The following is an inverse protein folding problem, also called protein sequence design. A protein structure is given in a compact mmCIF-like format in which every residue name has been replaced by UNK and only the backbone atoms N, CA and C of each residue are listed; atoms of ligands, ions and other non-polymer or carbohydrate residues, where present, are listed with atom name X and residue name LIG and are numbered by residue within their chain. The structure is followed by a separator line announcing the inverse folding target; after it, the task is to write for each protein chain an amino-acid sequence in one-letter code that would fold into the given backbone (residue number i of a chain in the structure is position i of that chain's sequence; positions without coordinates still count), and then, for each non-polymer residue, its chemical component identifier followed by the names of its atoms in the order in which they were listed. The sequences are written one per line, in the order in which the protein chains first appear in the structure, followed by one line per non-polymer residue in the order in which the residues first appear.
data_IF_798250739394
#
_entry.id   IF_798250739394
#
_cell.length_a   1.000
_cell.length_b   1.000
_cell.length_c   1.000
_cell.angle_alpha   90.00
_cell.angle_beta   90.00
_cell.angle_gamma   90.00
#
_symmetry.space_group_name_H-M   'P 1'
#
loop_
_entity.id
_entity.type
_entity.pdbx_description
1 polymer ?
#
# COMPACT_ATOMS: atom_id res chain seq x y z
N UNK A 1 -34.06 44.42 58.75
CA UNK A 1 -33.72 42.93 58.84
C UNK A 1 -33.77 42.53 56.83
N UNK A 2 -32.70 42.55 56.10
CA UNK A 2 -33.03 42.27 54.82
C UNK A 2 -31.55 41.16 54.49
N UNK A 3 -31.90 40.15 54.06
CA UNK A 3 -30.83 38.76 54.44
C UNK A 3 -30.26 39.05 52.59
N UNK A 4 -29.18 39.43 52.60
CA UNK A 4 -28.45 39.24 51.40
C UNK A 4 -28.15 37.51 50.85
N UNK A 5 -28.66 36.68 49.51
CA UNK A 5 -28.54 35.93 49.26
C UNK A 5 -27.41 35.84 48.46
N UNK A 6 -26.18 35.38 48.98
CA UNK A 6 -25.47 34.80 47.95
C UNK A 6 -25.89 33.66 47.33
N UNK A 7 -25.39 33.23 45.90
CA UNK A 7 -25.83 32.40 44.87
C UNK A 7 -24.37 32.23 44.64
N UNK A 8 -24.19 30.94 44.87
CA UNK A 8 -22.57 30.11 44.54
C UNK A 8 -23.05 29.70 43.36
N UNK A 9 -23.13 29.88 42.12
CA UNK A 9 -22.51 29.77 41.15
C UNK A 9 -21.76 28.63 40.84
N UNK A 10 -22.29 27.45 40.82
CA UNK A 10 -20.64 26.42 40.19
C UNK A 10 -20.35 26.54 38.87
N UNK A 11 -19.40 26.86 38.27
CA UNK A 11 -18.99 26.74 36.94
C UNK A 11 -18.63 25.46 36.16
N UNK A 12 -19.95 24.39 35.83
CA UNK A 12 -18.91 23.11 35.44
C UNK A 12 -17.95 23.39 34.32
N UNK A 13 -16.71 23.04 33.83
CA UNK A 13 -15.99 23.16 32.98
C UNK A 13 -16.16 22.09 32.14
N UNK A 14 -17.43 21.66 31.13
CA UNK A 14 -17.26 20.83 30.40
C UNK A 14 -15.86 20.49 29.63
N UNK A 15 -15.04 19.74 29.94
CA UNK A 15 -13.76 19.33 29.17
C UNK A 15 -14.57 19.11 27.99
N UNK A 16 -14.30 19.24 26.46
CA UNK A 16 -14.20 18.46 25.06
C UNK A 16 -13.93 17.12 24.87
N UNK A 17 -13.99 15.98 25.35
CA UNK A 17 -13.82 14.72 24.76
C UNK A 17 -12.89 14.86 23.57
N UNK A 18 -11.62 14.83 23.87
CA UNK A 18 -10.56 14.89 22.80
C UNK A 18 -11.20 13.24 21.74
N UNK A 19 -11.74 13.25 21.06
CA UNK A 19 -11.81 11.91 20.25
C UNK A 19 -10.58 11.54 19.69
N UNK A 20 -10.38 10.44 20.52
CA UNK A 20 -8.92 10.04 19.85
C UNK A 20 -9.36 9.10 18.42
N UNK A 21 -9.00 9.54 17.49
CA UNK A 21 -8.88 9.50 15.93
C UNK A 21 -8.17 8.45 16.01
N UNK A 22 -8.86 6.94 16.07
CA UNK A 22 -8.09 5.67 15.73
C UNK A 22 -7.26 5.19 14.19
N UNK A 23 -6.23 5.17 14.67
CA UNK A 23 -5.30 4.94 13.03
C UNK A 23 -6.22 4.33 12.15
N UNK A 24 -6.72 4.57 11.42
CA UNK A 24 -6.85 3.78 10.00
C UNK A 24 -6.22 2.34 9.63
N UNK A 25 -6.34 1.40 9.62
CA UNK A 25 -5.18 0.76 9.51
C UNK A 25 -5.32 -0.05 7.65
N UNK A 26 -4.18 -0.13 7.68
CA UNK A 26 -4.08 -0.39 6.11
C UNK A 26 -4.84 -0.95 5.46
N UNK A 27 -5.55 -1.79 5.70
CA UNK A 27 -6.80 -2.81 5.40
C UNK A 27 -7.37 -3.28 6.46
N UNK A 28 -8.63 -4.07 6.80
CA UNK A 28 -9.53 -4.41 7.39
C UNK A 28 -8.44 -6.06 8.34
N UNK A 29 -8.37 -5.50 9.71
CA UNK A 29 -7.50 -6.99 10.07
C UNK A 29 -5.17 -6.93 10.07
N UNK A 30 -5.03 -5.98 9.43
CA UNK A 30 -3.91 -5.34 9.39
C UNK A 30 -3.31 -5.42 10.66
N UNK A 31 -2.16 -6.11 11.05
CA UNK A 31 -1.41 -6.13 12.17
C UNK A 31 -0.09 -5.80 12.26
N UNK A 32 1.01 -6.00 12.88
CA UNK A 32 2.35 -5.59 12.99
C UNK A 32 2.82 -3.99 12.75
N UNK A 33 3.86 -4.05 12.53
CA UNK A 33 4.87 -2.69 12.17
C UNK A 33 4.47 -1.92 10.92
N UNK A 34 3.58 -2.77 9.77
CA UNK A 34 3.44 -2.62 9.11
C UNK A 34 1.70 -2.27 8.45
N UNK A 35 0.95 -2.34 9.69
CA UNK A 35 -0.52 -2.28 10.05
C UNK A 35 -0.69 -0.94 9.60
N UNK A 36 -0.13 0.19 9.83
CA UNK A 36 -0.50 1.84 10.12
C UNK A 36 0.00 2.78 8.50
N UNK A 37 0.34 1.47 7.37
CA UNK A 37 0.31 2.02 6.21
C UNK A 37 -0.39 2.16 5.38
N UNK A 38 -0.91 3.67 4.90
CA UNK A 38 -1.78 4.29 4.27
C UNK A 38 -1.77 3.95 2.65
N UNK A 39 -0.68 3.66 2.06
CA UNK A 39 -0.15 3.25 1.04
C UNK A 39 -0.75 4.20 -0.07
N UNK A 40 -1.58 4.41 -1.13
CA UNK A 40 -1.75 5.50 -1.99
C UNK A 40 -3.29 6.00 -1.33
N UNK A 41 -3.81 5.81 -0.58
CA UNK A 41 -4.92 6.73 0.09
C UNK A 41 -4.93 8.01 -0.53
N UNK A 42 -6.25 8.05 -0.76
CA UNK A 42 -5.95 10.04 -1.35
C UNK A 42 -5.29 10.12 -2.75
N UNK A 43 -4.91 9.06 -3.14
CA UNK A 43 -4.09 9.43 -4.66
C UNK A 43 -4.70 9.04 -5.68
N UNK A 44 -4.15 8.87 -6.09
CA UNK A 44 -5.20 8.83 -8.00
C UNK A 44 -5.08 7.13 -8.17
N UNK A 45 -5.78 6.15 -8.67
CA UNK A 45 -6.56 5.02 -9.17
C UNK A 45 -5.51 5.10 -10.65
N UNK A 46 -4.32 4.10 -10.61
CA UNK A 46 -3.97 3.73 -12.01
C UNK A 46 -4.63 2.30 -12.18
N UNK A 47 -5.11 2.18 -13.62
CA UNK A 47 -5.47 1.07 -14.25
C UNK A 47 -4.12 0.02 -14.70
N UNK A 48 -3.88 -1.14 -14.50
CA UNK A 48 -2.92 -1.85 -15.30
C UNK A 48 -4.03 -2.74 -16.22
N UNK A 49 -3.75 -2.76 -17.69
CA UNK A 49 -4.57 -2.73 -18.50
C UNK A 49 -3.59 -3.33 -19.71
N UNK A 50 -2.76 -3.57 -19.53
CA UNK A 50 -2.03 -4.55 -20.20
C UNK A 50 -0.99 -5.35 -19.64
N UNK A 51 -0.76 -6.71 -20.09
CA UNK A 51 0.73 -7.78 -19.53
C UNK A 51 1.88 -7.10 -19.77
N UNK A 52 2.09 -6.18 -20.85
CA UNK A 52 3.13 -5.98 -21.78
C UNK A 52 4.58 -5.23 -20.58
N UNK A 53 5.23 -5.68 -20.24
CA UNK A 53 6.63 -5.07 -19.17
C UNK A 53 6.70 -3.41 -19.39
N UNK A 54 6.46 -2.63 -20.12
CA UNK A 54 6.37 -1.12 -20.26
C UNK A 54 5.53 -0.84 -21.19
N UNK A 55 5.23 1.17 -21.13
CA UNK A 55 4.65 2.12 -21.54
C UNK A 55 3.11 1.99 -20.72
N UNK A 56 2.16 2.96 -21.28
CA UNK A 56 0.74 3.69 -20.89
C UNK A 56 0.14 1.83 -20.90
N UNK A 57 -0.27 2.02 -19.46
CA UNK A 57 -1.21 1.06 -19.13
C UNK A 57 -0.89 -0.19 -18.63
N UNK A 58 0.63 -0.44 -18.27
CA UNK A 58 1.59 -1.22 -17.51
C UNK A 58 1.45 -1.21 -16.39
N UNK A 59 2.06 -2.31 -15.78
CA UNK A 59 2.40 -2.26 -14.39
C UNK A 59 3.69 -1.38 -14.11
N UNK A 60 4.62 -1.37 -14.44
CA UNK A 60 6.04 -0.40 -14.81
C UNK A 60 5.52 0.52 -14.51
N UNK A 61 4.78 1.45 -15.67
CA UNK A 61 4.13 2.83 -15.33
C UNK A 61 3.16 2.64 -14.33
N UNK A 62 2.95 2.07 -13.84
CA UNK A 62 1.51 2.35 -12.55
C UNK A 62 2.41 2.40 -11.92
N UNK A 63 3.39 1.70 -11.59
CA UNK A 63 4.18 2.02 -9.96
C UNK A 63 5.34 2.85 -10.26
N UNK A 64 5.57 3.24 -11.72
CA UNK A 64 6.47 4.44 -11.57
C UNK A 64 6.73 5.92 -10.64
N UNK A 65 5.15 6.25 -9.94
CA UNK A 65 5.22 7.33 -9.33
C UNK A 65 4.48 7.12 -8.75
N UNK A 66 4.57 8.24 -7.46
CA UNK A 66 4.06 8.09 -5.89
C UNK A 66 2.21 8.63 -6.19
N UNK A 67 2.17 7.97 -4.78
CA UNK A 67 0.54 8.45 -4.50
C UNK A 67 -0.24 7.93 -5.35
N UNK A 68 -0.49 6.56 -5.63
CA UNK A 68 -1.43 5.58 -6.56
C UNK A 68 -2.18 4.64 -5.96
N UNK A 69 -3.11 4.29 -6.21
CA UNK A 69 -3.93 2.75 -6.14
C UNK A 69 -3.80 2.20 -7.17
N UNK A 70 -3.08 1.01 -7.18
CA UNK A 70 -2.73 0.19 -8.82
C UNK A 70 -4.01 -0.66 -8.43
N UNK A 71 -4.30 -0.93 -9.37
CA UNK A 71 -5.49 -1.85 -9.62
C UNK A 71 -5.45 -2.41 -11.22
N UNK A 72 -5.79 -3.83 -11.37
CA UNK A 72 -5.62 -4.59 -12.39
C UNK A 72 -7.11 -4.87 -13.18
N UNK A 73 -7.11 -4.15 -14.25
CA UNK A 73 -8.06 -4.61 -15.60
C UNK A 73 -7.70 -6.65 -16.00
N UNK A 74 -6.61 -6.87 -16.41
CA UNK A 74 -6.36 -7.89 -16.62
C UNK A 74 -5.76 -8.89 -15.71
N UNK A 75 -5.39 -10.24 -16.10
CA UNK A 75 -5.22 -11.52 -14.99
C UNK A 75 -3.82 -12.30 -15.89
N UNK A 76 -3.15 -13.00 -15.59
CA UNK A 76 -2.02 -13.58 -15.81
C UNK A 76 -0.31 -13.03 -15.56
N UNK A 77 0.34 -13.63 -16.08
CA UNK A 77 1.85 -13.04 -15.94
C UNK A 77 2.38 -12.19 -17.28
N UNK A 78 2.74 -10.86 -15.94
CA UNK A 78 3.76 -9.59 -16.61
C UNK A 78 5.35 -10.41 -16.22
N UNK A 79 6.06 -10.51 -17.75
CA UNK A 79 6.95 -10.64 -17.96
C UNK A 79 8.23 -9.33 -18.26
N UNK A 80 8.70 -9.20 -16.83
CA UNK A 80 9.51 -8.09 -16.83
C UNK A 80 10.93 -8.47 -17.62
N UNK A 81 11.64 -7.02 -18.43
CA UNK A 81 12.62 -7.55 -18.75
C UNK A 81 14.19 -6.86 -18.20
N UNK A 82 13.42 -5.77 -17.25
CA UNK A 82 14.40 -5.42 -15.86
C UNK A 82 13.94 -5.06 -14.52
N UNK A 83 14.39 -4.94 -13.19
CA UNK A 83 13.81 -5.07 -12.72
C UNK A 83 13.14 -4.04 -12.53
N UNK A 84 11.96 -3.36 -11.40
CA UNK A 84 11.07 -2.86 -11.26
C UNK A 84 11.13 -2.07 -9.99
N UNK A 85 11.41 -0.80 -10.19
CA UNK A 85 10.89 -0.05 -8.57
C UNK A 85 9.49 0.44 -8.13
N UNK A 86 9.37 0.25 -7.17
CA UNK A 86 7.66 0.57 -6.83
C UNK A 86 7.86 2.05 -6.02
N UNK A 87 7.61 3.25 -6.24
CA UNK A 87 7.45 4.62 -6.09
C UNK A 87 6.67 4.78 -4.40
N UNK A 88 7.09 4.99 -3.45
CA UNK A 88 7.16 5.62 -1.96
C UNK A 88 4.70 5.97 -2.47
N UNK A 89 4.09 5.64 -1.27
CA UNK A 89 2.67 5.88 -1.10
C UNK A 89 1.89 5.19 -2.40
N UNK A 90 1.73 4.00 -2.24
CA UNK A 90 1.23 3.18 -3.16
C UNK A 90 0.55 2.16 -2.67
N UNK A 91 -0.74 1.95 -3.32
CA UNK A 91 -1.49 0.61 -2.88
C UNK A 91 -1.43 -0.16 -4.26
N UNK A 92 -1.01 -1.29 -4.20
CA UNK A 92 -1.41 -2.76 -5.27
C UNK A 92 -2.16 -3.30 -5.07
N UNK A 93 -3.13 -3.55 -5.72
CA UNK A 93 -4.50 -4.20 -4.81
C UNK A 93 -4.42 -5.13 -5.82
N UNK A 94 -3.87 -6.56 -5.73
CA UNK A 94 -3.82 -7.69 -6.77
C UNK A 94 -5.20 -8.22 -6.88
N UNK A 95 -5.85 -8.45 -6.06
CA UNK A 95 -7.40 -9.08 -5.44
C UNK A 95 -8.42 -7.87 -6.55
N UNK A 96 -8.16 -7.01 -7.00
CA UNK A 96 -8.58 -6.71 -8.42
C UNK A 96 -8.74 -7.38 -9.67
N UNK A 97 -7.57 -7.82 -10.06
CA UNK A 97 -7.58 -8.66 -11.04
C UNK A 97 -8.41 -9.74 -11.27
N UNK A 98 -9.19 -10.00 -12.68
CA UNK A 98 -9.59 -11.02 -12.64
C UNK A 98 -9.56 -12.42 -12.77
N UNK A 99 -10.78 -12.97 -12.46
CA UNK A 99 -10.16 -14.84 -12.52
C UNK A 99 -8.52 -15.16 -12.02
N UNK A 100 -7.84 -15.56 -12.55
CA UNK A 100 -6.42 -16.50 -11.92
C UNK A 100 -5.68 -15.64 -11.02
N UNK A 101 -5.99 -14.42 -10.73
CA UNK A 101 -5.15 -13.56 -10.52
C UNK A 101 -4.07 -12.81 -11.64
N UNK A 102 -2.86 -12.05 -10.83
CA UNK A 102 -1.78 -11.35 -11.39
C UNK A 102 -0.58 -12.16 -10.81
N UNK A 103 0.52 -12.40 -11.44
CA UNK A 103 1.72 -12.55 -11.42
C UNK A 103 2.57 -11.59 -11.97
N UNK A 104 3.75 -11.09 -11.37
CA UNK A 104 5.02 -10.52 -11.75
C UNK A 104 5.79 -11.22 -11.72
N UNK A 105 7.15 -11.69 -13.45
CA UNK A 105 7.84 -12.71 -13.15
C UNK A 105 9.21 -12.45 -14.16
N UNK A 106 10.33 -12.66 -13.53
CA UNK A 106 11.32 -12.42 -14.59
C UNK A 106 12.92 -11.67 -13.97
N UNK A 107 11.96 -11.13 -13.51
CA UNK A 107 12.64 -10.24 -12.43
C UNK A 107 12.51 -9.82 -10.86
N UNK A 108 13.19 -9.09 -10.59
CA UNK A 108 13.11 -8.56 -8.90
C UNK A 108 11.97 -7.07 -9.12
N UNK A 109 11.37 -7.66 -8.15
CA UNK A 109 10.29 -5.56 -8.05
C UNK A 109 10.90 -5.34 -5.91
N UNK A 110 11.21 -4.35 -6.92
CA UNK A 110 11.73 -3.47 -5.91
C UNK A 110 11.50 -2.80 -4.98
N UNK A 111 11.04 -2.92 -3.55
CA UNK A 111 10.11 -1.57 -2.64
C UNK A 111 11.67 -0.79 -2.00
N UNK A 112 12.90 -1.14 -2.18
CA UNK A 112 13.88 -0.81 -1.96
C UNK A 112 14.02 0.74 -1.63
N UNK A 113 14.49 1.78 -0.47
CA UNK A 113 14.40 3.21 -0.51
C UNK A 113 13.25 3.68 -0.48
N UNK A 114 12.14 2.61 -0.28
CA UNK A 114 10.49 3.61 -0.46
C UNK A 114 9.69 3.41 1.08
N UNK A 115 8.74 3.88 0.73
CA UNK A 115 7.84 4.08 2.37
C UNK A 115 6.74 4.16 1.73
N UNK A 116 5.32 3.71 3.22
CA UNK A 116 4.13 3.51 3.16
C UNK A 116 3.33 2.80 1.76
N UNK A 117 3.53 1.66 1.89
CA UNK A 117 3.08 0.82 0.59
C UNK A 117 2.06 -0.51 1.05
N UNK A 118 1.21 -0.30 0.46
CA UNK A 118 0.61 -1.65 0.83
C UNK A 118 0.02 -2.47 -0.45
N UNK A 119 1.10 -3.74 -0.54
CA UNK A 119 1.14 -4.69 -1.76
C UNK A 119 0.19 -5.91 -1.29
N UNK A 120 -1.19 -6.02 -1.92
CA UNK A 120 -1.85 -7.90 -1.74
C UNK A 120 -2.42 -8.14 -2.92
N UNK A 121 -2.22 -9.95 -2.53
CA UNK A 121 -2.90 -10.38 -3.50
C UNK A 121 -1.93 -10.69 -5.01
N UNK A 122 -0.62 -10.19 -5.08
CA UNK A 122 0.02 -10.43 -6.21
C UNK A 122 1.20 -11.75 -5.67
N UNK A 123 1.45 -12.28 -6.90
CA UNK A 123 2.35 -13.47 -7.06
C UNK A 123 3.68 -12.85 -7.20
N UNK A 124 4.99 -12.69 -6.34
CA UNK A 124 6.21 -12.75 -7.31
C UNK A 124 6.94 -13.92 -7.61
N UNK A 125 7.20 -13.79 -9.05
CA UNK A 125 8.32 -15.59 -9.53
C UNK A 125 9.53 -14.53 -10.21
N UNK A 126 10.83 -13.89 -9.55
CA UNK A 126 11.89 -13.60 -10.04
C UNK A 126 12.25 -14.90 -11.16
N UNK A 127 12.36 -15.92 -11.22
CA UNK A 127 13.21 -17.30 -11.68
C UNK A 127 14.05 -16.80 -11.60
N UNK A 128 14.61 -18.64 -11.39
CA UNK A 128 15.87 -19.19 -11.72
C UNK A 128 16.85 -18.10 -12.74
N UNK A 129 16.61 -17.53 -13.59
CA UNK A 129 17.13 -17.00 -14.64
C UNK A 129 17.74 -15.35 -15.00
N UNK A 130 17.40 -14.58 -13.29
CA UNK A 130 17.96 -13.70 -14.05
C UNK A 130 19.21 -13.53 -13.69
N UNK A 131 19.60 -12.31 -14.42
CA UNK A 131 21.66 -12.56 -14.80
C UNK A 131 22.09 -12.30 -13.27
N UNK A 132 21.33 -11.54 -12.21
CA UNK A 132 21.65 -10.74 -11.56
C UNK A 132 21.74 -11.18 -9.72
N UNK A 133 20.92 -12.62 -9.64
CA UNK A 133 20.79 -13.15 -8.15
C UNK A 133 19.57 -12.71 -8.20
N UNK A 134 18.56 -12.12 -8.63
CA UNK A 134 17.21 -11.06 -8.58
C UNK A 134 16.70 -11.85 -7.07
N UNK A 135 16.28 -11.15 -6.33
CA UNK A 135 15.38 -11.40 -4.70
C UNK A 135 14.28 -11.25 -5.96
N UNK A 136 13.12 -12.07 -5.34
CA UNK A 136 11.89 -11.78 -5.43
C UNK A 136 10.91 -10.41 -5.27
N UNK A 137 11.55 -10.45 -4.10
CA UNK A 137 11.24 -8.75 -3.55
C UNK A 137 12.27 -8.39 -2.32
N UNK A 138 12.39 -6.96 -2.79
CA UNK A 138 13.65 -6.55 -2.19
C UNK A 138 12.57 -5.31 -1.55
N UNK A 139 13.11 -5.09 -0.09
CA UNK A 139 12.66 -4.18 1.22
C UNK A 139 13.58 -3.76 1.91
N UNK A 140 15.06 -3.58 1.37
CA UNK A 140 16.25 -2.81 1.34
C UNK A 140 16.02 -1.50 1.99
N UNK A 141 16.04 -0.67 3.47
CA UNK A 141 15.85 0.66 3.50
C UNK A 141 14.38 0.80 3.77
N UNK A 142 13.69 0.33 3.74
CA UNK A 142 12.16 0.07 2.93
C UNK A 142 11.36 0.35 4.01
N UNK A 143 10.45 1.21 4.68
CA UNK A 143 9.54 1.63 6.05
C UNK A 143 8.29 1.73 5.61
N UNK A 144 7.40 1.15 6.95
CA UNK A 144 6.22 1.20 6.84
C UNK A 144 5.29 1.32 5.56
N UNK A 145 5.68 -0.59 5.61
CA UNK A 145 5.38 -1.26 4.17
C UNK A 145 4.59 -2.81 4.94
N UNK A 146 3.38 -3.12 4.03
CA UNK A 146 2.63 -4.69 4.53
C UNK A 146 2.73 -5.31 3.01
N UNK A 147 3.08 -6.15 3.03
CA UNK A 147 3.13 -6.98 2.02
C UNK A 147 1.97 -8.42 2.93
N UNK A 148 0.91 -8.48 2.01
CA UNK A 148 0.00 -9.30 2.58
C UNK A 148 -1.04 -10.23 1.79
N UNK A 149 -1.32 -11.72 2.26
CA UNK A 149 -1.61 -12.78 0.77
C UNK A 149 -0.86 -12.90 -0.57
N UNK A 150 0.90 -12.57 0.06
CA UNK A 150 1.66 -12.50 -1.41
C UNK A 150 2.09 -14.04 -1.41
N UNK A 151 2.60 -14.45 -2.86
CA UNK A 151 3.31 -15.58 -2.81
C UNK A 151 4.57 -15.27 -3.73
N UNK A 152 5.37 -15.76 -3.09
CA UNK A 152 7.09 -15.29 -3.38
C UNK A 152 7.85 -17.05 -3.70
N UNK A 153 8.11 -16.81 -4.74
CA UNK A 153 8.71 -18.13 -5.58
C UNK A 153 9.87 -17.88 -5.53
#
# INVERSE_FOLDING_TARGET
MTRTRTILQVLALTLPGAAAMAQVPAFPGALGFGANATGGRGGTVYHVTTLADSGPGSFRDAVSQPNRIVVFDVSGYITLNSEVSVKSHITIAGQTAPGGGIAIRGREVSFGSQQNIICRFVRFRPGAGSPNNDNGVNLYRARNIILDHVSIE
#
